data_IF_111398304995
#
_entry.id   IF_111398304995
#
_cell.length_a   1.000
_cell.length_b   1.000
_cell.length_c   1.000
_cell.angle_alpha   90.00
_cell.angle_beta   90.00
_cell.angle_gamma   90.00
#
_symmetry.space_group_name_H-M   'P 1'
#
loop_
_entity.id
_entity.type
_entity.pdbx_description
1 polymer ?
#
# COMPACT_ATOMS: atom_id res chain seq x y z
N UNK A 1 -4.31 -15.77 12.23
CA UNK A 1 -4.74 -14.64 11.94
C UNK A 1 -4.95 -13.93 10.49
N UNK A 2 -4.36 -12.90 10.06
CA UNK A 2 -4.42 -12.35 8.76
C UNK A 2 -4.84 -13.35 7.70
N UNK A 3 -5.08 -14.66 7.47
CA UNK A 3 -5.59 -15.32 6.42
C UNK A 3 -7.40 -15.23 7.06
N UNK A 4 -7.74 -15.60 8.11
CA UNK A 4 -9.44 -14.98 8.82
C UNK A 4 -9.76 -13.95 8.14
N UNK A 5 -9.21 -12.64 8.23
CA UNK A 5 -9.42 -11.47 8.19
C UNK A 5 -9.02 -11.43 6.25
N UNK A 6 -7.90 -11.21 5.79
CA UNK A 6 -7.90 -11.29 4.24
C UNK A 6 -7.46 -12.34 3.81
N UNK A 7 -7.92 -13.76 3.72
CA UNK A 7 -8.25 -14.85 3.06
C UNK A 7 -9.23 -14.82 1.71
N UNK A 8 -10.53 -13.96 1.93
CA UNK A 8 -11.46 -14.30 1.59
C UNK A 8 -10.81 -12.85 0.38
N UNK A 9 -10.33 -12.00 0.37
CA UNK A 9 -10.11 -10.87 -0.54
C UNK A 9 -8.95 -11.98 -1.31
N UNK A 10 -8.27 -12.99 -0.79
CA UNK A 10 -6.97 -13.91 -1.76
C UNK A 10 -7.92 -14.40 -2.53
N UNK A 11 -8.87 -15.14 -2.03
CA UNK A 11 -10.01 -16.06 -3.11
C UNK A 11 -10.75 -15.04 -3.79
N UNK A 12 -10.88 -13.85 -3.31
CA UNK A 12 -11.58 -12.95 -4.33
C UNK A 12 -11.06 -12.56 -5.87
N UNK A 13 -10.13 -12.79 -5.61
CA UNK A 13 -8.66 -12.54 -6.32
C UNK A 13 -8.60 -10.83 -6.79
N UNK A 14 -9.49 -10.24 -6.09
CA UNK A 14 -9.75 -8.71 -6.40
C UNK A 14 -8.67 -7.59 -5.59
N UNK A 15 -7.52 -8.47 -5.59
CA UNK A 15 -6.38 -7.63 -5.12
C UNK A 15 -5.31 -7.53 -6.26
N UNK A 16 -4.28 -6.40 -5.93
CA UNK A 16 -2.95 -6.37 -6.50
C UNK A 16 -2.24 -6.64 -5.42
N UNK A 17 -0.55 -7.29 -5.77
CA UNK A 17 0.68 -7.40 -4.84
C UNK A 17 1.37 -6.07 -5.38
N UNK A 18 1.89 -4.70 -5.05
CA UNK A 18 2.89 -4.39 -5.20
C UNK A 18 4.61 -4.12 -4.51
N UNK A 19 5.33 -4.08 -4.75
CA UNK A 19 6.54 -3.94 -4.17
C UNK A 19 6.93 -2.53 -3.92
N UNK A 20 8.11 -2.73 -2.70
CA UNK A 20 8.10 -1.58 -1.76
C UNK A 20 8.57 -0.04 -3.07
N UNK A 21 9.19 -1.20 -4.05
CA UNK A 21 9.57 0.42 -4.72
C UNK A 21 8.39 1.26 -5.27
N UNK A 22 7.47 0.66 -5.49
CA UNK A 22 6.30 1.21 -5.99
C UNK A 22 5.59 2.41 -5.08
N UNK A 23 5.53 2.23 -3.36
CA UNK A 23 5.40 2.50 -2.57
C UNK A 23 5.81 3.85 -2.43
N UNK A 24 7.26 3.51 -2.16
CA UNK A 24 8.77 4.56 -1.97
C UNK A 24 8.84 5.68 -3.02
N UNK A 25 8.60 4.99 -4.19
CA UNK A 25 8.23 5.66 -5.45
C UNK A 25 7.61 7.22 -5.16
N UNK A 26 5.74 6.64 -4.74
CA UNK A 26 5.17 7.69 -4.34
C UNK A 26 5.96 8.95 -3.57
N UNK A 27 6.29 8.69 -2.32
CA UNK A 27 6.53 8.95 -0.83
C UNK A 27 7.99 10.08 -1.83
N UNK A 28 8.41 9.27 -2.51
CA UNK A 28 10.12 10.26 -2.74
C UNK A 28 9.30 11.61 -3.90
N UNK A 29 8.44 11.08 -4.57
CA UNK A 29 7.68 12.41 -5.54
C UNK A 29 6.76 13.29 -4.78
N UNK A 30 6.86 13.30 -3.51
CA UNK A 30 5.63 13.43 -3.06
C UNK A 30 5.35 15.00 -2.52
N UNK A 31 6.65 15.44 -2.70
CA UNK A 31 7.21 17.19 -2.41
C UNK A 31 7.18 17.97 -3.57
N UNK A 32 7.60 16.74 -4.98
CA UNK A 32 7.62 17.73 -6.04
C UNK A 32 5.84 17.50 -6.56
N UNK A 33 5.09 16.38 -6.01
CA UNK A 33 3.71 16.47 -6.52
C UNK A 33 3.11 17.41 -5.13
N UNK A 34 3.76 18.17 -3.76
CA UNK A 34 2.79 19.14 -3.27
C UNK A 34 3.45 19.92 -3.82
N UNK A 35 4.01 20.77 -5.08
CA UNK A 35 4.18 21.72 -5.29
C UNK A 35 3.77 22.38 -6.47
N UNK A 36 3.61 20.36 -7.57
CA UNK A 36 3.22 20.90 -8.75
C UNK A 36 1.52 21.64 -8.78
N UNK A 37 1.05 22.39 -10.02
CA UNK A 37 0.12 23.52 -10.49
C UNK A 37 -1.20 22.42 -10.70
N UNK A 38 -0.80 21.44 -11.67
CA UNK A 38 -1.72 20.06 -11.72
C UNK A 38 -1.35 18.74 -11.28
N UNK A 39 -2.47 19.02 -10.40
CA UNK A 39 -2.21 17.80 -9.35
C UNK A 39 -2.80 16.48 -10.27
N UNK A 40 -3.67 16.26 -10.46
CA UNK A 40 -4.74 15.65 -11.57
C UNK A 40 -3.54 14.87 -12.54
N UNK A 41 -2.88 15.37 -13.33
CA UNK A 41 -1.76 15.14 -14.73
C UNK A 41 -0.53 15.04 -14.10
N UNK A 42 -0.36 14.89 -12.77
CA UNK A 42 0.86 15.00 -12.01
C UNK A 42 1.77 13.57 -12.27
N UNK A 43 2.71 13.48 -12.97
CA UNK A 43 3.56 11.84 -13.19
C UNK A 43 4.37 11.63 -12.26
N UNK A 44 3.53 10.41 -11.84
CA UNK A 44 3.89 9.66 -10.56
C UNK A 44 5.45 8.85 -11.27
N UNK A 45 5.67 8.88 -12.02
CA UNK A 45 6.69 8.08 -12.74
C UNK A 45 6.37 6.77 -13.65
N UNK A 46 7.34 5.60 -14.47
CA UNK A 46 6.39 4.80 -15.09
C UNK A 46 6.67 3.28 -13.91
N UNK A 47 7.62 3.35 -12.86
CA UNK A 47 7.52 2.92 -11.80
C UNK A 47 6.06 2.61 -11.20
N UNK A 48 5.61 3.59 -10.67
CA UNK A 48 4.54 3.62 -10.14
C UNK A 48 3.48 3.24 -10.82
N UNK A 49 3.31 3.86 -11.86
CA UNK A 49 2.58 3.90 -13.34
C UNK A 49 2.63 1.88 -13.69
N UNK A 50 3.18 1.38 -13.60
CA UNK A 50 3.36 -0.17 -13.88
C UNK A 50 2.67 -0.77 -12.79
N UNK A 51 2.88 -0.74 -11.75
CA UNK A 51 2.73 -1.16 -10.55
C UNK A 51 1.09 -1.64 -9.72
N UNK A 52 0.42 -0.12 -10.70
CA UNK A 52 -1.18 0.39 -10.35
C UNK A 52 -1.85 0.20 -11.55
N UNK A 53 -1.09 -0.09 -12.48
CA UNK A 53 -1.97 -0.35 -13.85
C UNK A 53 -1.70 -1.91 -14.16
N UNK A 54 -0.47 -2.57 -13.82
CA UNK A 54 -0.16 -4.15 -14.68
C UNK A 54 0.27 -3.87 -15.54
N UNK A 55 0.36 -2.64 -16.42
CA UNK A 55 0.41 -2.66 -17.92
C UNK A 55 2.35 -2.74 -17.59
N UNK A 56 2.60 -4.00 -18.12
CA UNK A 56 4.21 -4.53 -18.31
C UNK A 56 4.39 -4.71 -19.80
N UNK A 57 4.99 -4.90 -20.23
CA UNK A 57 4.86 -5.02 -22.04
C UNK A 57 5.13 -6.90 -22.17
N UNK A 58 5.44 -7.47 -20.92
CA UNK A 58 5.61 -9.02 -20.47
C UNK A 58 4.30 -9.92 -19.77
N UNK A 59 3.73 -9.43 -19.24
CA UNK A 59 2.56 -9.26 -18.70
C UNK A 59 0.95 -9.13 -18.87
N UNK A 60 0.23 -9.78 -18.81
CA UNK A 60 -1.27 -9.38 -18.98
C UNK A 60 -2.08 -9.17 -18.44
N UNK A 61 -2.10 -9.61 -17.03
CA UNK A 61 -2.53 -9.42 -15.79
C UNK A 61 -2.81 -7.49 -15.96
N UNK A 62 -3.73 -7.29 -16.21
CA UNK A 62 -4.27 -5.68 -16.58
C UNK A 62 -5.35 -6.31 -15.06
N UNK A 63 -5.07 -6.20 -14.18
CA UNK A 63 -6.38 -5.89 -12.97
C UNK A 63 -6.05 -4.12 -13.18
N UNK A 64 -7.67 -3.69 -13.29
CA UNK A 64 -8.12 -2.33 -13.02
C UNK A 64 -8.62 -2.23 -11.60
N UNK A 65 -7.96 -0.82 -11.47
CA UNK A 65 -8.34 -0.71 -9.63
C UNK A 65 -9.34 -0.15 -10.08
N UNK A 66 -10.27 -0.59 -8.67
CA UNK A 66 -11.91 -0.35 -8.47
C UNK A 66 -12.53 -0.78 -9.48
N UNK A 67 -12.10 -1.50 -10.05
CA UNK A 67 -13.01 -2.73 -11.59
C UNK A 67 -12.69 -3.98 -11.02
N UNK A 68 -11.76 -4.37 -11.27
CA UNK A 68 -11.03 -5.92 -11.04
C UNK A 68 -10.60 -5.96 -9.19
N UNK A 69 -9.56 -5.09 -8.98
CA UNK A 69 -8.52 -4.97 -7.22
C UNK A 69 -9.62 -3.85 -6.91
N UNK A 70 -9.73 -3.90 -5.65
CA UNK A 70 -9.99 -3.53 -4.22
C UNK A 70 -9.50 -3.39 -3.52
N UNK A 71 -7.74 -4.00 -3.31
CA UNK A 71 -7.00 -4.12 -2.31
C UNK A 71 -5.77 -4.28 -3.17
N UNK A 72 -4.84 -2.95 -2.20
CA UNK A 72 -4.08 -3.45 -2.80
C UNK A 72 -2.75 -3.58 -1.78
N UNK A 73 -2.09 -4.42 -1.45
CA UNK A 73 -1.21 -5.39 -0.51
C UNK A 73 0.18 -4.85 -1.17
N UNK A 74 1.11 -4.04 -0.02
CA UNK A 74 2.21 -3.87 -0.22
C UNK A 74 3.78 -3.05 1.07
N UNK A 75 4.47 -3.49 1.01
CA UNK A 75 5.93 -3.53 1.92
C UNK A 75 6.06 -1.96 2.12
N UNK A 76 6.15 -1.45 3.13
CA UNK A 76 6.76 -0.01 3.39
C UNK A 76 7.78 0.41 4.31
N UNK A 77 8.67 0.51 4.60
CA UNK A 77 10.27 0.74 4.87
C UNK A 77 9.47 1.88 6.25
N UNK A 78 9.46 1.60 7.34
CA UNK A 78 9.68 3.24 8.08
C UNK A 78 10.88 3.16 8.88
N UNK A 79 11.40 4.11 8.49
CA UNK A 79 12.89 5.26 9.37
C UNK A 79 14.04 3.76 8.05
N UNK A 80 14.48 3.14 8.59
CA UNK A 80 15.60 2.48 8.33
C UNK A 80 15.69 0.71 8.26
N UNK A 81 14.57 0.61 9.06
CA UNK A 81 15.32 -1.29 9.92
C UNK A 81 13.56 -1.76 10.10
N UNK A 82 12.66 -0.69 9.95
CA UNK A 82 10.93 -1.47 10.75
C UNK A 82 10.70 -1.70 9.32
N UNK A 83 10.06 -2.74 9.12
CA UNK A 83 8.80 -3.34 7.59
C UNK A 83 7.10 -3.06 8.50
N UNK A 84 6.73 -2.78 7.77
CA UNK A 84 5.00 -2.84 7.55
C UNK A 84 4.31 -3.48 6.34
N UNK A 85 3.56 -4.65 6.48
CA UNK A 85 2.53 -4.49 5.40
C UNK A 85 1.33 -3.44 5.47
N UNK A 86 1.26 -2.62 4.18
CA UNK A 86 -0.03 -2.30 3.62
C UNK A 86 -1.15 -2.39 3.27
N UNK A 87 -1.86 -2.91 3.47
CA UNK A 87 -3.48 -3.11 2.96
C UNK A 87 -4.18 -2.12 2.51
N UNK A 88 -4.31 -1.38 1.54
CA UNK A 88 -5.36 -0.03 1.06
C UNK A 88 -6.22 -0.67 0.34
N UNK A 89 -7.17 -0.28 1.12
CA UNK A 89 -8.53 -0.52 0.57
C UNK A 89 -9.01 0.64 -0.38
N UNK A 90 -9.14 0.82 -1.65
CA UNK A 90 -9.37 1.81 -2.59
C UNK A 90 -11.03 2.34 -2.39
N UNK A 91 -11.80 0.89 -1.89
CA UNK A 91 -13.16 1.51 -1.63
C UNK A 91 -13.67 1.69 -0.87
N UNK A 92 -12.79 1.91 0.42
CA UNK A 92 -13.47 2.34 1.78
C UNK A 92 -12.41 3.31 2.35
N UNK A 93 -11.32 3.62 1.10
CA UNK A 93 -10.33 4.57 1.56
C UNK A 93 -9.63 4.82 2.85
N UNK A 94 -9.51 3.22 3.38
CA UNK A 94 -8.59 2.76 4.56
C UNK A 94 -7.32 2.35 4.14
N UNK A 95 -6.23 2.25 4.76
CA UNK A 95 -5.12 2.01 4.91
C UNK A 95 -5.01 1.23 6.25
N UNK A 96 -4.74 -0.28 6.30
CA UNK A 96 -4.27 -1.38 7.29
C UNK A 96 -3.23 -1.49 7.24
N UNK A 97 -2.86 -1.17 8.62
CA UNK A 97 -1.46 -0.83 8.53
C UNK A 97 -0.76 -2.19 9.24
N UNK A 98 -0.53 -3.80 8.34
CA UNK A 98 0.40 -4.76 9.15
C UNK A 98 1.94 -4.91 9.71
N UNK A 99 1.38 -4.50 11.43
CA UNK A 99 2.64 -4.10 12.19
C UNK A 99 3.26 -4.89 12.65
N UNK A 100 3.97 -5.91 12.88
CA UNK A 100 4.31 -7.15 13.73
C UNK A 100 4.93 -6.92 14.82
N UNK A 101 5.61 -5.39 15.07
CA UNK A 101 6.17 -4.89 16.11
C UNK A 101 5.16 -3.87 17.06
N UNK A 102 4.24 -4.31 17.27
CA UNK A 102 3.68 -3.04 17.91
C UNK A 102 4.20 -2.43 19.29
N UNK A 103 4.44 -3.33 20.19
CA UNK A 103 5.22 -2.81 21.51
C UNK A 103 6.35 -2.18 21.53
N UNK A 104 6.87 -2.29 20.74
CA UNK A 104 8.07 -1.81 20.77
C UNK A 104 8.24 -0.50 19.85
N UNK A 105 7.15 -0.47 18.77
CA UNK A 105 6.97 0.90 18.07
C UNK A 105 6.37 2.09 18.11
N UNK A 106 6.24 2.99 17.62
CA UNK A 106 5.76 4.81 17.55
C UNK A 106 4.91 4.53 17.78
N UNK A 107 4.84 5.85 18.74
CA UNK A 107 3.66 6.39 18.75
C UNK A 107 2.42 6.88 17.77
N UNK A 108 1.50 6.47 17.54
CA UNK A 108 0.20 6.95 16.64
C UNK A 108 0.48 8.07 16.30
N UNK A 109 0.89 9.07 16.69
CA UNK A 109 1.68 10.29 16.36
C UNK A 109 2.61 10.66 15.21
N UNK A 110 3.53 9.48 15.39
CA UNK A 110 5.03 9.52 14.57
C UNK A 110 4.25 8.40 13.13
N UNK A 111 3.15 7.43 13.53
CA UNK A 111 2.78 6.58 12.39
C UNK A 111 1.63 7.65 11.56
N UNK A 112 1.34 8.14 12.07
CA UNK A 112 0.90 10.14 11.39
C UNK A 112 1.77 10.50 11.14
N UNK A 113 2.82 11.37 10.86
CA UNK A 113 4.11 11.61 10.38
C UNK A 113 4.45 10.89 9.23
N UNK A 114 5.07 9.15 9.24
CA UNK A 114 4.94 8.18 7.98
C UNK A 114 3.57 8.46 7.17
N UNK A 115 2.37 8.18 7.28
CA UNK A 115 1.27 7.85 6.94
C UNK A 115 0.99 9.28 6.09
N UNK A 116 1.08 9.86 6.74
CA UNK A 116 0.40 11.62 6.26
C UNK A 116 1.01 11.72 4.50
N UNK A 117 2.21 11.82 4.44
CA UNK A 117 2.70 11.94 2.83
C UNK A 117 1.45 10.51 1.79
N UNK A 118 1.20 9.38 2.24
CA UNK A 118 0.66 8.50 1.77
C UNK A 118 -0.94 8.63 1.53
N UNK A 119 -1.50 9.35 2.33
CA UNK A 119 -2.68 9.34 2.63
C UNK A 119 -2.92 10.31 1.54
N UNK A 120 -2.35 11.34 1.77
CA UNK A 120 -2.61 12.77 1.18
C UNK A 120 -2.19 12.27 -1.01
N UNK A 121 -1.79 11.67 -1.31
CA UNK A 121 -1.03 11.36 -2.31
C UNK A 121 -1.84 10.01 -2.64
N UNK A 122 -2.38 8.83 -2.38
CA UNK A 122 -3.43 8.51 -2.62
C UNK A 122 -4.64 8.51 -3.46
N UNK A 123 -5.39 9.56 -2.87
CA UNK A 123 -6.33 10.09 -4.09
C UNK A 123 -5.87 10.13 -5.74
N UNK A 124 -5.11 11.14 -5.63
CA UNK A 124 -4.01 11.44 -7.04
C UNK A 124 -3.25 10.43 -7.63
N UNK A 125 -3.01 9.17 -6.75
CA UNK A 125 -2.18 7.90 -7.44
C UNK A 125 -3.45 7.62 -7.80
N UNK A 126 -4.13 7.21 -7.45
CA UNK A 126 -5.84 6.48 -7.91
C UNK A 126 -6.40 7.43 -9.13
N UNK A 127 -6.78 8.53 -9.08
CA UNK A 127 -7.46 9.39 -10.29
C UNK A 127 -6.39 9.25 -11.04
N UNK A 128 -4.88 9.62 -11.11
CA UNK A 128 -3.99 9.12 -12.52
C UNK A 128 -4.39 7.90 -13.21
N UNK A 129 -4.51 6.38 -12.08
CA UNK A 129 -4.38 4.99 -13.03
C UNK A 129 -6.10 4.73 -13.00
N UNK A 130 -6.87 5.11 -12.15
CA UNK A 130 -8.04 4.36 -12.52
C UNK A 130 -8.73 5.20 -13.83
N UNK A 131 -10.31 4.57 -14.34
CA UNK A 131 -10.53 4.78 -15.30
C UNK A 131 -11.12 5.90 -15.36
N UNK A 132 -11.57 7.07 -16.37
CA UNK A 132 -12.20 8.64 -16.00
C UNK A 132 -13.35 8.28 -15.53
N UNK A 133 -13.68 8.37 -14.74
CA UNK A 133 -14.60 8.66 -13.63
C UNK A 133 -15.43 10.03 -14.02
N UNK A 134 -16.63 10.46 -14.23
CA UNK A 134 -17.54 11.59 -14.65
C UNK A 134 -17.32 12.38 -13.57
N UNK A 135 -16.83 12.43 -12.56
CA UNK A 135 -16.59 13.11 -11.67
C UNK A 135 -15.29 13.87 -11.33
N UNK A 136 -15.04 15.22 -11.22
CA UNK A 136 -14.34 16.24 -11.29
C UNK A 136 -13.59 16.36 -9.95
N UNK A 137 -11.84 16.41 -10.07
CA UNK A 137 -11.08 16.39 -8.94
C UNK A 137 -11.06 15.82 -7.68
N UNK A 138 -10.51 15.09 -7.20
CA UNK A 138 -10.35 14.14 -6.01
C UNK A 138 -10.46 15.55 -4.83
N UNK A 139 -11.80 15.54 -4.30
CA UNK A 139 -11.75 16.98 -3.32
C UNK A 139 -11.14 16.39 -1.87
N UNK A 140 -10.76 17.03 -1.14
CA UNK A 140 -10.15 16.66 0.13
C UNK A 140 -11.07 16.09 0.89
N UNK A 141 -12.08 16.01 0.93
CA UNK A 141 -12.91 14.72 1.63
C UNK A 141 -12.60 13.70 1.07
N UNK A 142 -11.92 13.14 0.10
CA UNK A 142 -11.42 12.09 -0.46
C UNK A 142 -10.46 11.23 0.52
N UNK A 143 -9.44 11.85 1.46
CA UNK A 143 -8.43 11.37 2.33
C UNK A 143 -8.71 10.07 2.56
N UNK A 144 -7.12 9.49 2.34
CA UNK A 144 -7.63 8.16 3.07
C UNK A 144 -7.18 7.58 4.60
N UNK A 145 -7.73 7.56 5.72
CA UNK A 145 -7.66 7.11 6.74
C UNK A 145 -6.42 5.80 6.77
N UNK A 146 -6.19 5.91 7.99
CA UNK A 146 -5.23 4.67 8.21
C UNK A 146 -6.05 3.96 9.74
N UNK A 147 -5.77 2.74 9.67
CA UNK A 147 -5.88 1.97 11.39
C UNK A 147 -4.89 0.38 11.12
N UNK A 148 -4.21 0.48 12.33
CA UNK A 148 -3.11 0.02 12.81
C UNK A 148 -3.81 -1.16 13.90
N UNK A 149 -4.43 -2.52 13.89
CA UNK A 149 -5.24 -3.59 14.40
C UNK A 149 -4.14 -4.45 15.37
N UNK A 150 -4.77 -4.03 16.36
CA UNK A 150 -3.95 -4.73 17.80
C UNK A 150 -3.75 -6.00 18.13
N UNK A 151 -4.19 -6.59 16.85
CA UNK A 151 -4.49 -8.10 17.24
C UNK A 151 -3.05 -8.64 16.03
N UNK A 152 -2.84 -8.14 15.66
CA UNK A 152 -1.85 -8.82 14.87
C UNK A 152 -0.85 -9.16 15.33
N UNK A 153 -0.12 -10.57 14.40
CA UNK A 153 1.02 -11.50 15.04
C UNK A 153 2.52 -10.66 14.84
N UNK A 154 2.75 -10.77 16.68
CA UNK A 154 3.90 -10.38 17.00
C UNK A 154 5.41 -11.37 16.67
N UNK A 155 5.77 -10.59 16.22
CA UNK A 155 7.60 -11.59 15.97
C UNK A 155 8.34 -11.08 17.19
N UNK A 156 8.71 -12.18 18.09
CA UNK A 156 9.27 -12.11 19.31
C UNK A 156 11.14 -12.25 18.70
N UNK A 157 11.39 -12.50 17.21
CA UNK A 157 12.60 -12.07 16.65
C UNK A 157 13.04 -10.87 16.19
N UNK A 158 14.15 -10.44 16.82
CA UNK A 158 14.95 -9.11 15.93
C UNK A 158 15.54 -9.11 14.47
N UNK A 159 15.00 -8.87 13.48
CA UNK A 159 15.39 -9.03 12.17
C UNK A 159 14.48 -9.88 11.29
N UNK A 160 13.14 -9.97 12.14
CA UNK A 160 12.42 -11.00 10.68
C UNK A 160 11.04 -10.34 10.70
N UNK A 161 10.99 -8.82 10.52
CA UNK A 161 10.25 -7.71 10.63
C UNK A 161 9.05 -8.34 9.27
N UNK A 162 9.40 -9.42 8.49
CA UNK A 162 8.77 -9.79 7.42
C UNK A 162 7.28 -10.02 7.63
N UNK A 163 6.29 -10.08 7.20
CA UNK A 163 5.28 -11.02 7.24
C UNK A 163 5.13 -12.53 6.95
N UNK A 164 5.19 -12.99 8.32
CA UNK A 164 5.12 -14.56 8.12
C UNK A 164 4.22 -15.10 8.06
N UNK A 165 4.13 -15.76 6.62
CA UNK A 165 2.91 -16.63 6.37
C UNK A 165 3.63 -18.07 6.11
N UNK A 166 3.80 -18.66 7.41
CA UNK A 166 3.87 -19.98 7.66
C UNK A 166 4.55 -21.19 7.23
N UNK A 167 5.05 -21.99 8.11
CA UNK A 167 5.49 -23.62 7.28
C UNK A 167 6.85 -23.65 7.20
N UNK A 168 7.55 -24.72 8.53
CA UNK A 168 9.00 -24.98 8.33
C UNK A 168 9.61 -24.70 7.50
N UNK A 169 11.51 -24.54 7.46
CA UNK A 169 12.44 -24.52 6.93
C UNK A 169 13.34 -23.53 6.63
N UNK A 170 14.08 -23.07 7.26
CA UNK A 170 15.05 -21.83 7.07
C UNK A 170 15.35 -21.26 5.74
N UNK A 171 15.53 -20.06 5.61
CA UNK A 171 16.00 -18.94 5.18
C UNK A 171 15.02 -17.91 4.35
N UNK A 172 15.80 -16.63 4.82
CA UNK A 172 14.96 -15.26 3.99
C UNK A 172 15.41 -15.27 2.61
N UNK A 173 13.71 -15.20 2.20
CA UNK A 173 13.36 -15.00 1.04
C UNK A 173 12.43 -15.43 0.84
N UNK A 174 10.77 -14.53 0.64
CA UNK A 174 10.17 -14.88 -0.10
C UNK A 174 8.74 -14.62 0.80
N UNK A 175 8.14 -13.01 0.40
CA UNK A 175 6.49 -12.91 0.15
C UNK A 175 6.23 -12.41 -1.34
N UNK A 176 5.88 -13.19 -1.92
CA UNK A 176 5.35 -13.26 -3.17
C UNK A 176 4.71 -14.56 -3.52
N UNK A 177 3.55 -15.19 -2.82
CA UNK A 177 3.03 -15.94 -3.15
C UNK A 177 0.96 -15.28 -2.92
#
# INVERSE_FOLDING_TARGET
MLVRRHGRNYLSRRCIFVDYFSIAGIISKFAEFEKASDKLGFNWGGLVSFSFTGKTPRQNDKKVLLVDADRVYAPMMWGKDHWVGLVINLTCRQVEILDCNIPLNESDNEVNKHMAFLLRALPHVLAAFSPPSDSSHPEEDQAFSWVRPDNIYFNERSGDCGPCGQISGNACSGILL
#
